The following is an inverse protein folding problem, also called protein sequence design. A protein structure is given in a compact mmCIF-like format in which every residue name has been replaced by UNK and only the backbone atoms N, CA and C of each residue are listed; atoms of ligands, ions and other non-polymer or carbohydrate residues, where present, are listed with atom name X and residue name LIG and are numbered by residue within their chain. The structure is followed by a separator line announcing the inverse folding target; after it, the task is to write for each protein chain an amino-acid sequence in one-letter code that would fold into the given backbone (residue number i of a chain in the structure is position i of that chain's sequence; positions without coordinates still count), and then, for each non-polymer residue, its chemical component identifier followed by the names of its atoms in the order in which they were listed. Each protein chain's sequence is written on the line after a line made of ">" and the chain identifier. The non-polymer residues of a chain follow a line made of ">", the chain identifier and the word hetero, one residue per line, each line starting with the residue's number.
data_IF_454830160386
#
_entry.id   IF_454830160386
#
_cell.length_a   1.000
_cell.length_b   1.000
_cell.length_c   1.000
_cell.angle_alpha   90.00
_cell.angle_beta   90.00
_cell.angle_gamma   90.00
#
_symmetry.space_group_name_H-M   'P 1'
#
loop_
_entity.id
_entity.type
_entity.pdbx_description
1 polymer ?
#
# COMPACT_ATOMS: atom_id res chain seq x y z
N UNK A 1 18.18 -3.72 -1.85
CA UNK A 1 19.20 -4.59 -1.76
C UNK A 1 19.97 -5.06 -2.65
N UNK A 2 21.33 -4.97 -3.20
CA UNK A 2 22.12 -5.33 -4.14
C UNK A 2 22.27 -7.14 -4.47
N UNK A 3 21.43 -7.43 -6.29
CA UNK A 3 21.52 -8.81 -6.27
C UNK A 3 22.79 -9.64 -5.70
N UNK A 4 23.78 -8.96 -5.69
CA UNK A 4 25.12 -10.26 -5.42
C UNK A 4 24.77 -10.45 -3.89
N UNK A 5 24.43 -9.96 -2.84
CA UNK A 5 24.73 -10.51 -1.45
C UNK A 5 22.99 -10.73 -1.39
N UNK A 6 22.13 -10.74 -1.76
CA UNK A 6 21.17 -10.83 -1.50
C UNK A 6 20.51 -12.23 -1.75
N UNK A 7 19.36 -12.96 -1.38
CA UNK A 7 18.56 -14.16 -1.26
C UNK A 7 17.86 -13.61 -1.90
N UNK A 8 17.18 -14.36 -3.39
CA UNK A 8 15.53 -13.46 -3.94
C UNK A 8 14.35 -13.39 -2.66
N UNK A 9 14.57 -14.29 -1.76
CA UNK A 9 13.23 -14.19 -0.81
C UNK A 9 13.25 -13.17 -0.15
N UNK A 10 14.55 -12.68 0.85
CA UNK A 10 14.71 -10.85 1.19
C UNK A 10 14.56 -10.01 0.65
N UNK A 11 15.27 -10.18 -0.67
CA UNK A 11 14.80 -9.11 -2.13
C UNK A 11 13.41 -8.51 -2.20
N UNK A 12 12.90 -9.99 -1.99
CA UNK A 12 11.15 -9.44 -2.39
C UNK A 12 10.54 -9.25 -1.12
N UNK A 13 10.69 -9.16 0.01
CA UNK A 13 10.76 -8.61 1.18
C UNK A 13 10.99 -6.68 1.33
N UNK A 14 11.56 -6.48 0.96
CA UNK A 14 12.05 -5.72 0.57
C UNK A 14 11.72 -4.76 -0.65
N UNK A 15 11.13 -5.25 -1.20
CA UNK A 15 10.75 -4.70 -2.99
C UNK A 15 9.85 -3.67 -2.39
N UNK A 16 9.52 -2.48 -3.17
CA UNK A 16 8.57 -1.03 -3.06
C UNK A 16 7.30 -1.61 -3.42
N UNK A 17 7.40 -2.38 -4.78
CA UNK A 17 6.26 -3.20 -4.59
C UNK A 17 5.47 -3.77 -3.00
N UNK A 18 6.54 -4.80 -2.58
CA UNK A 18 5.75 -5.51 -1.15
C UNK A 18 5.89 -4.23 -0.28
N UNK A 19 6.81 -3.11 -0.11
CA UNK A 19 6.26 -1.90 0.65
C UNK A 19 4.76 -1.49 0.60
N UNK A 20 4.74 -1.21 -0.70
CA UNK A 20 2.98 -0.22 -0.87
C UNK A 20 2.13 -1.57 -0.70
N UNK A 21 2.40 -2.57 -1.37
CA UNK A 21 0.99 -3.73 -0.43
C UNK A 21 0.61 -4.12 0.86
N UNK A 22 1.94 -3.62 1.75
CA UNK A 22 1.46 -3.76 3.09
C UNK A 22 0.77 -2.43 3.61
N UNK A 23 1.33 -1.35 2.90
CA UNK A 23 0.74 0.05 3.03
C UNK A 23 -1.01 -0.05 2.83
N UNK A 24 -1.23 -0.68 1.62
CA UNK A 24 -2.81 -0.99 1.10
C UNK A 24 -3.50 -1.34 1.77
N UNK A 25 -2.76 -3.18 2.51
CA UNK A 25 -3.00 -3.83 3.55
C UNK A 25 -3.65 -3.10 4.88
N UNK A 26 -2.56 -2.65 5.31
CA UNK A 26 -2.71 -1.70 6.52
C UNK A 26 -3.80 -0.55 6.50
N UNK A 27 -3.80 0.52 5.67
CA UNK A 27 -5.42 1.15 5.20
C UNK A 27 -6.74 0.65 4.43
N UNK A 28 -6.21 -0.54 3.96
CA UNK A 28 -7.66 -1.25 4.44
C UNK A 28 -8.58 -1.65 5.34
N UNK A 29 -7.39 -2.65 6.08
CA UNK A 29 -7.43 -2.87 7.62
C UNK A 29 -7.83 -1.70 8.46
N UNK A 30 -7.32 -0.22 8.42
CA UNK A 30 -7.67 1.00 9.37
C UNK A 30 -8.88 1.37 8.91
N UNK A 31 -9.77 1.18 7.64
CA UNK A 31 -10.68 1.56 7.29
C UNK A 31 -12.14 0.13 7.68
N UNK A 32 -11.41 -1.14 7.56
CA UNK A 32 -12.89 -1.80 8.36
C UNK A 32 -12.91 -1.61 9.40
N UNK A 33 -11.89 -1.30 10.26
CA UNK A 33 -11.60 -0.68 11.41
C UNK A 33 -12.76 0.55 12.19
N UNK A 34 -12.57 1.43 11.26
CA UNK A 34 -13.47 2.05 11.36
C UNK A 34 -15.13 2.43 10.54
N UNK A 35 -15.46 1.50 9.90
CA UNK A 35 -16.54 0.62 9.97
C UNK A 35 -17.09 0.18 10.84
N UNK A 36 -16.60 -0.69 11.59
CA UNK A 36 -16.53 -1.29 12.94
C UNK A 36 -17.26 -0.32 13.78
N UNK A 37 -16.74 0.65 14.13
CA UNK A 37 -16.57 1.86 15.02
C UNK A 37 -17.76 3.26 14.19
N UNK A 38 -18.42 2.50 13.37
CA UNK A 38 -19.62 3.43 13.02
C UNK A 38 -19.16 5.32 12.24
N UNK A 39 -18.00 4.77 12.34
CA UNK A 39 -17.30 6.19 11.43
C UNK A 39 -17.63 6.23 10.16
N UNK A 40 -17.95 5.37 9.19
CA UNK A 40 -17.59 5.39 8.46
C UNK A 40 -18.94 3.46 7.71
N UNK A 41 -19.58 4.17 6.66
CA UNK A 41 -20.37 2.80 5.94
C UNK A 41 -19.92 1.58 5.42
N UNK A 42 -20.20 0.78 5.89
CA UNK A 42 -19.36 -0.82 6.12
C UNK A 42 -19.21 -0.96 4.45
N UNK A 43 -20.39 -0.86 3.58
CA UNK A 43 -20.66 -0.87 1.82
C UNK A 43 -19.17 0.52 1.29
N UNK A 44 -18.80 1.11 2.27
CA UNK A 44 -17.90 1.81 1.65
C UNK A 44 -16.28 1.25 1.90
N UNK A 45 -15.91 0.73 3.51
CA UNK A 45 -14.83 0.27 3.61
C UNK A 45 -15.13 -1.35 2.81
N UNK A 46 -15.74 -2.11 2.38
CA UNK A 46 -15.21 -3.59 1.34
C UNK A 46 -15.69 -3.01 0.43
N UNK A 47 -15.70 -1.48 -0.46
CA UNK A 47 -15.54 -0.86 -1.82
C UNK A 47 -14.49 -1.02 -1.62
N UNK A 48 -13.50 -0.18 -0.80
CA UNK A 48 -11.96 0.28 -0.58
C UNK A 48 -11.14 -0.88 -0.52
N UNK A 49 -11.41 -2.30 0.14
CA UNK A 49 -10.59 -3.29 -0.03
C UNK A 49 -10.97 -4.24 -1.13
N UNK A 50 -12.01 -4.00 -2.08
CA UNK A 50 -12.54 -4.57 -3.21
C UNK A 50 -12.00 -3.97 -4.72
N UNK A 51 -11.47 -2.94 -4.36
CA UNK A 51 -11.38 -2.00 -5.52
C UNK A 51 -9.33 -1.00 -5.31
N UNK A 52 -9.24 -1.33 -4.01
CA UNK A 52 -7.87 -0.66 -3.73
C UNK A 52 -6.62 -1.54 -4.19
N UNK A 53 -6.34 -0.67 -5.39
CA UNK A 53 -4.95 -1.28 -6.05
C UNK A 53 -3.76 0.14 -6.73
N UNK A 54 -2.85 -0.11 -7.33
CA UNK A 54 -1.64 0.68 -6.77
C UNK A 54 -0.44 0.28 -8.19
N UNK A 55 -0.06 1.32 -8.58
CA UNK A 55 0.90 1.24 -9.85
C UNK A 55 2.11 1.48 -9.50
N UNK A 56 2.89 1.21 -9.25
CA UNK A 56 4.30 1.75 -8.68
C UNK A 56 5.12 3.03 -9.28
N UNK A 57 5.36 2.85 -10.88
CA UNK A 57 5.53 3.98 -11.70
C UNK A 57 4.72 4.72 -11.53
N UNK A 58 3.24 5.32 -11.47
CA UNK A 58 2.55 6.40 -11.11
C UNK A 58 3.13 6.38 -9.65
N UNK A 59 2.89 6.10 -8.68
CA UNK A 59 3.24 6.79 -7.34
C UNK A 59 4.66 7.39 -7.18
N UNK A 60 5.76 6.59 -8.04
CA UNK A 60 7.03 7.57 -8.64
C UNK A 60 7.00 8.55 -9.20
N UNK A 61 6.43 9.07 -10.11
CA UNK A 61 5.54 10.25 -10.81
C UNK A 61 5.20 11.08 -9.71
N UNK A 62 4.01 10.78 -9.22
CA UNK A 62 3.96 11.63 -7.94
C UNK A 62 4.87 12.01 -7.04
N UNK A 63 5.52 11.33 -6.83
CA UNK A 63 6.39 11.25 -5.59
C UNK A 63 7.42 12.66 -6.09
N UNK A 64 8.17 12.41 -7.47
CA UNK A 64 8.37 13.50 -7.85
C UNK A 64 7.95 15.01 -7.59
N UNK A 65 7.12 15.06 -7.70
CA UNK A 65 6.03 16.66 -7.33
C UNK A 65 5.93 16.78 -6.00
N UNK A 66 5.50 15.63 -5.04
CA UNK A 66 4.91 15.97 -3.58
C UNK A 66 6.51 15.81 -2.59
N UNK A 67 7.61 15.31 -2.94
CA UNK A 67 8.95 15.01 -2.40
C UNK A 67 8.39 13.95 -1.00
N UNK A 68 7.29 13.31 -1.26
CA UNK A 68 6.89 12.94 0.01
C UNK A 68 6.17 11.03 -0.68
N UNK A 69 6.43 9.98 -0.64
CA UNK A 69 6.39 8.92 -1.01
C UNK A 69 4.55 8.13 -0.20
N UNK A 70 4.18 8.73 0.75
CA UNK A 70 3.02 8.25 1.13
C UNK A 70 1.88 8.83 0.53
N UNK A 71 1.83 10.25 -0.52
CA UNK A 71 1.14 11.41 -0.57
C UNK A 71 0.88 11.11 -2.14
#
# INVERSE_FOLDING_TARGET
>A
MINRYSRPQMRAIWSETRKFQIWLEIETIACEAMARLGLIPKEDAAAIRKKGKFEVDEIAEIEKRTNHDVI
#
